data_IF_059577066110
#
_entry.id   IF_059577066110
#
_cell.length_a   1.000
_cell.length_b   1.000
_cell.length_c   1.000
_cell.angle_alpha   90.00
_cell.angle_beta   90.00
_cell.angle_gamma   90.00
#
_symmetry.space_group_name_H-M   'P 1'
#
loop_
_entity.id
_entity.type
_entity.pdbx_description
1 polymer ?
#
# COMPACT_ATOMS: atom_id res chain seq x y z
N UNK A 1 4.08 13.27 0.44
CA UNK A 1 4.24 14.26 1.62
C UNK A 1 4.71 12.73 2.53
N UNK A 2 5.80 12.91 3.14
CA UNK A 2 6.27 11.84 4.56
C UNK A 2 6.53 10.56 4.31
N UNK A 3 7.33 10.10 3.28
CA UNK A 3 8.17 8.85 3.56
C UNK A 3 9.52 9.08 3.71
N UNK A 4 10.00 10.47 3.87
CA UNK A 4 11.46 11.50 4.03
C UNK A 4 12.04 12.46 4.96
N UNK A 5 12.09 11.88 6.10
CA UNK A 5 12.25 13.15 7.17
C UNK A 5 11.19 12.48 8.46
N UNK A 6 11.13 13.79 9.23
CA UNK A 6 10.64 13.50 11.03
C UNK A 6 9.15 12.62 11.05
N UNK A 7 8.15 12.61 9.36
CA UNK A 7 7.28 11.71 9.26
C UNK A 7 7.94 10.40 9.09
N UNK A 8 8.91 10.07 8.30
CA UNK A 8 9.11 8.73 8.83
C UNK A 8 8.77 7.71 9.55
N UNK A 9 8.75 8.38 10.88
CA UNK A 9 9.52 8.12 12.25
C UNK A 9 8.26 7.52 12.58
N UNK A 10 7.05 8.53 12.30
CA UNK A 10 5.72 8.43 12.46
C UNK A 10 4.85 7.10 11.82
N UNK A 11 5.40 7.39 10.35
CA UNK A 11 4.63 6.76 9.80
C UNK A 11 5.22 4.97 9.95
N UNK A 12 6.37 4.90 10.59
CA UNK A 12 7.04 3.57 10.48
C UNK A 12 5.74 2.99 12.52
N UNK A 13 6.42 3.78 13.56
CA UNK A 13 5.05 3.63 14.36
C UNK A 13 3.69 3.23 13.83
N UNK A 14 3.05 4.07 13.03
CA UNK A 14 1.91 3.72 12.60
C UNK A 14 1.81 2.25 11.94
N UNK A 15 2.86 1.80 11.42
CA UNK A 15 2.85 0.89 10.63
C UNK A 15 3.07 -0.47 11.74
N UNK A 16 4.26 -0.46 12.74
CA UNK A 16 4.20 -1.27 14.06
C UNK A 16 2.84 -1.06 14.37
N UNK A 17 1.83 -0.45 14.84
CA UNK A 17 0.52 -0.94 15.45
C UNK A 17 -0.20 -1.81 14.62
N UNK A 18 0.22 -1.71 13.27
CA UNK A 18 -0.92 -2.82 12.08
C UNK A 18 -0.26 -4.43 12.45
N UNK A 19 0.49 -4.48 13.00
CA UNK A 19 1.58 -5.58 13.28
C UNK A 19 0.20 -6.67 13.79
N UNK A 20 -0.13 -6.61 14.95
CA UNK A 20 -0.97 -7.17 15.69
C UNK A 20 -2.56 -7.19 15.45
N UNK A 21 -2.80 -6.33 14.39
CA UNK A 21 -4.01 -6.07 13.97
C UNK A 21 -4.54 -7.34 13.13
N UNK A 22 -6.04 -7.94 13.67
CA UNK A 22 -6.51 -9.35 13.27
C UNK A 22 -7.38 -8.91 11.85
N UNK A 23 -7.61 -7.60 11.67
CA UNK A 23 -8.45 -6.86 10.15
C UNK A 23 -7.50 -6.67 9.38
N UNK A 24 -5.79 -6.70 9.43
CA UNK A 24 -4.94 -5.73 8.93
C UNK A 24 -4.98 -5.83 7.63
N UNK A 25 -5.19 -7.37 6.76
CA UNK A 25 -5.60 -7.66 5.56
C UNK A 25 -7.35 -7.21 4.70
N UNK A 26 -7.94 -7.08 5.62
CA UNK A 26 -9.75 -6.39 5.06
C UNK A 26 -8.92 -4.85 5.17
N UNK A 27 -8.36 -4.47 5.74
CA UNK A 27 -8.14 -3.17 6.16
C UNK A 27 -7.21 -2.44 5.01
N UNK A 28 -6.24 -3.65 5.23
CA UNK A 28 -5.32 -3.01 3.38
C UNK A 28 -6.66 -3.21 1.67
N UNK A 29 -7.04 -4.13 1.88
CA UNK A 29 -8.62 -4.06 0.70
C UNK A 29 -9.34 -3.00 0.47
N UNK A 30 -9.73 -2.67 1.73
CA UNK A 30 -11.09 -1.81 1.92
C UNK A 30 -9.86 -0.63 0.84
N UNK A 31 -8.86 0.15 1.80
CA UNK A 31 -7.68 0.70 1.30
C UNK A 31 -7.64 0.86 -0.32
N UNK A 32 -6.92 -0.02 -0.61
CA UNK A 32 -6.82 -0.67 -1.98
C UNK A 32 -8.11 -0.09 -2.87
N UNK A 33 -9.15 -0.66 -2.82
CA UNK A 33 -10.77 -0.15 -3.58
C UNK A 33 -10.94 0.74 -3.48
N UNK A 34 -11.57 1.34 -1.98
CA UNK A 34 -12.26 2.53 -2.18
C UNK A 34 -10.91 3.50 -2.16
N UNK A 35 -9.93 3.58 -2.74
CA UNK A 35 -8.78 4.57 -3.22
C UNK A 35 -8.64 5.43 -1.68
N UNK A 36 -8.42 4.79 -0.84
CA UNK A 36 -7.75 5.95 0.21
C UNK A 36 -6.91 6.59 -0.05
N UNK A 37 -6.74 8.39 -0.19
CA UNK A 37 -5.21 8.51 -0.34
C UNK A 37 -4.55 9.06 0.42
N UNK A 38 -4.31 9.14 1.77
CA UNK A 38 -3.68 9.40 3.00
C UNK A 38 -3.48 8.00 4.09
N UNK A 39 -2.86 8.37 4.82
CA UNK A 39 -2.71 7.85 5.80
C UNK A 39 -1.86 6.04 5.82
N UNK A 40 -1.98 5.62 7.13
CA UNK A 40 -1.64 4.09 6.91
C UNK A 40 -2.49 3.05 7.15
N UNK A 41 -2.68 2.02 6.29
CA UNK A 41 -3.80 1.12 6.36
C UNK A 41 -3.14 -0.21 5.73
N UNK A 42 -3.58 -0.83 6.56
CA UNK A 42 -3.08 -2.55 6.93
C UNK A 42 -1.36 -2.49 7.32
N UNK A 43 -1.03 -1.41 7.52
CA UNK A 43 0.44 -1.46 7.39
C UNK A 43 1.40 -1.04 6.49
N UNK A 44 0.66 -0.52 5.65
CA UNK A 44 0.77 -0.12 4.01
C UNK A 44 0.72 1.61 4.09
N UNK A 45 1.87 2.16 3.79
CA UNK A 45 1.74 3.65 3.55
C UNK A 45 0.91 3.91 2.17
N UNK A 46 0.39 5.42 2.04
CA UNK A 46 -0.79 5.97 1.35
C UNK A 46 0.64 6.05 -0.55
N UNK A 47 2.07 6.35 -0.26
CA UNK A 47 2.72 5.69 -1.54
C UNK A 47 2.84 4.32 -1.91
N UNK A 48 3.49 3.55 -0.82
CA UNK A 48 3.14 2.12 -1.12
C UNK A 48 1.88 1.57 -1.80
N UNK A 49 1.01 2.25 -1.13
CA UNK A 49 -0.27 1.58 -1.72
C UNK A 49 -0.24 2.41 -3.27
N UNK A 50 0.03 3.48 -3.64
CA UNK A 50 0.05 4.35 -4.86
C UNK A 50 0.89 3.17 -5.83
N UNK A 51 2.02 2.97 -5.29
CA UNK A 51 2.90 2.00 -5.92
C UNK A 51 2.21 0.64 -6.29
N UNK A 52 1.42 -0.24 -5.18
CA UNK A 52 0.48 -1.37 -5.66
C UNK A 52 -0.22 -1.21 -6.94
N UNK A 53 -0.77 0.23 -6.62
CA UNK A 53 -2.01 0.12 -7.52
C UNK A 53 -1.60 0.43 -9.04
N UNK A 54 -0.03 1.21 -9.00
CA UNK A 54 0.09 1.41 -10.26
C UNK A 54 1.10 0.06 -11.27
N UNK A 55 1.10 -0.82 -10.06
CA UNK A 55 1.71 -2.04 -10.38
C UNK A 55 0.48 -3.32 -10.70
N UNK A 56 -0.54 -2.99 -10.40
CA UNK A 56 -1.82 -3.49 -10.66
C UNK A 56 -2.67 -3.39 -12.00
N UNK A 57 -2.24 -1.98 -12.42
CA UNK A 57 -2.85 -1.23 -13.27
C UNK A 57 -1.96 -1.38 -14.71
N UNK A 58 -0.76 -2.15 -14.48
CA UNK A 58 0.00 -2.09 -15.92
C UNK A 58 -0.70 -3.19 -16.39
N UNK A 59 -0.88 -3.28 -17.41
CA UNK A 59 -1.00 -4.65 -18.57
C UNK A 59 0.20 -5.11 -18.55
N UNK A 60 0.69 -6.75 -17.88
CA UNK A 60 1.51 -7.05 -18.34
C UNK A 60 1.63 -6.97 -20.22
N UNK A 61 1.81 -6.35 -20.57
CA UNK A 61 2.17 -6.65 -21.97
C UNK A 61 3.67 -7.67 -22.07
N UNK A 62 3.02 -8.45 -23.26
CA UNK A 62 4.17 -9.07 -23.80
C UNK A 62 4.33 -10.35 -22.63
N UNK A 63 3.64 -11.34 -22.99
CA UNK A 63 3.92 -12.75 -22.75
C UNK A 63 2.75 -13.22 -24.14
N UNK A 64 3.02 -13.30 -25.44
CA UNK A 64 3.21 -14.16 -26.39
C UNK A 64 3.63 -15.16 -26.58
N UNK A 65 3.26 -16.22 -26.28
CA UNK A 65 3.79 -17.25 -26.00
C UNK A 65 3.89 -17.90 -28.04
N UNK A 66 5.38 -18.06 -28.19
CA UNK A 66 6.37 -17.98 -29.40
C UNK A 66 6.06 -19.78 -29.61
N UNK A 67 5.03 -20.00 -30.94
CA UNK A 67 4.81 -21.23 -30.98
C UNK A 67 6.24 -22.63 -31.12
#
# INVERSE_FOLDING_TARGET
MGETGPGAVQLEEAKKICTGCPVRALCLEFALDSRQQDGVWGGISAEERRRMRRRRAWPATTDTPAA
#
